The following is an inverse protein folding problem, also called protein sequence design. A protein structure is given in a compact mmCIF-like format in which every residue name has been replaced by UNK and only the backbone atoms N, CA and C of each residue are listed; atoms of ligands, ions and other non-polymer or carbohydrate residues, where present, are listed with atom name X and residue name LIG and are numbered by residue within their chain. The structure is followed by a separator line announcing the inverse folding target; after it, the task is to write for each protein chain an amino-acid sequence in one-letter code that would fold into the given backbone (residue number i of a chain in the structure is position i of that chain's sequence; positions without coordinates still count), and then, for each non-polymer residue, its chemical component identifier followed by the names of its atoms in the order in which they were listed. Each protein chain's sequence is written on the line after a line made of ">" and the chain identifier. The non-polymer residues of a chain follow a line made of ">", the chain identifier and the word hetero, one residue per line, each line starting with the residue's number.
data_IF_743325088050
#
_entry.id   IF_743325088050
#
_cell.length_a   1.000
_cell.length_b   1.000
_cell.length_c   1.000
_cell.angle_alpha   90.00
_cell.angle_beta   90.00
_cell.angle_gamma   90.00
#
_symmetry.space_group_name_H-M   'P 1'
#
loop_
_entity.id
_entity.type
_entity.pdbx_description
1 polymer ?
#
# COMPACT_ATOMS: atom_id res chain seq x y z
N UNK A 1 -7.32 -13.89 -16.70
CA UNK A 1 -7.56 -12.77 -17.06
C UNK A 1 -8.94 -12.50 -17.45
N UNK A 2 -9.65 -11.82 -16.96
CA UNK A 2 -10.70 -11.10 -17.51
C UNK A 2 -11.72 -9.67 -17.04
N UNK A 3 -11.80 -8.78 -17.80
CA UNK A 3 -12.15 -7.61 -17.81
C UNK A 3 -13.82 -7.59 -18.25
N UNK A 4 -14.42 -7.35 -17.04
CA UNK A 4 -15.54 -7.16 -17.06
C UNK A 4 -16.16 -5.47 -17.50
N UNK A 5 -17.16 -5.06 -18.52
CA UNK A 5 -17.26 -3.59 -18.14
C UNK A 5 -18.79 -3.11 -17.10
N UNK A 6 -18.51 -2.20 -16.63
CA UNK A 6 -19.85 -2.02 -15.37
C UNK A 6 -20.83 -1.30 -16.66
N UNK A 7 -22.57 -2.37 -16.58
CA UNK A 7 -23.14 -1.50 -17.10
C UNK A 7 -24.01 -0.49 -16.59
N UNK A 8 -23.94 -0.44 -14.92
CA UNK A 8 -24.97 0.67 -14.44
C UNK A 8 -23.77 2.03 -14.33
N UNK A 9 -22.24 2.15 -14.18
CA UNK A 9 -21.43 3.03 -14.26
C UNK A 9 -20.43 2.78 -15.35
N UNK A 10 -19.88 4.12 -15.36
CA UNK A 10 -18.51 3.62 -16.22
C UNK A 10 -17.43 3.30 -15.11
N UNK A 11 -17.26 2.29 -15.99
CA UNK A 11 -16.17 1.34 -14.86
C UNK A 11 -15.49 0.58 -15.24
N UNK A 12 -15.14 -0.78 -14.99
CA UNK A 12 -14.46 -2.11 -14.85
C UNK A 12 -14.43 -3.06 -13.91
N UNK A 13 -14.79 -4.46 -13.64
CA UNK A 13 -14.06 -4.66 -12.72
C UNK A 13 -13.20 -5.67 -13.90
N UNK A 14 -11.80 -6.06 -13.03
CA UNK A 14 -10.92 -6.75 -13.81
C UNK A 14 -10.40 -8.65 -12.81
N UNK A 15 -10.67 -9.72 -13.19
CA UNK A 15 -10.79 -10.52 -12.63
C UNK A 15 -9.34 -11.22 -13.10
N UNK A 16 -8.63 -11.70 -12.12
CA UNK A 16 -6.90 -12.42 -12.44
C UNK A 16 -7.90 -13.72 -12.88
N UNK A 17 -7.99 -14.59 -11.90
CA UNK A 17 -8.44 -15.85 -12.34
C UNK A 17 -10.06 -16.32 -12.77
N UNK A 18 -10.46 -16.20 -13.85
CA UNK A 18 -11.66 -16.64 -13.95
C UNK A 18 -12.22 -17.61 -13.29
N UNK A 19 -13.40 -17.74 -13.29
CA UNK A 19 -13.98 -19.30 -12.19
C UNK A 19 -13.41 -19.19 -10.68
N UNK A 20 -12.95 -18.59 -10.34
CA UNK A 20 -12.34 -18.51 -8.70
C UNK A 20 -13.81 -18.22 -8.08
N UNK A 21 -13.89 -19.16 -6.72
CA UNK A 21 -14.86 -18.94 -5.86
C UNK A 21 -14.48 -17.34 -4.86
N UNK A 22 -13.99 -16.96 -4.70
CA UNK A 22 -13.78 -15.95 -4.28
C UNK A 22 -12.81 -14.90 -5.07
N UNK A 23 -13.09 -13.29 -5.12
CA UNK A 23 -12.34 -12.64 -5.82
C UNK A 23 -12.02 -11.44 -4.75
N UNK A 24 -10.73 -10.68 -4.23
CA UNK A 24 -10.18 -9.84 -3.48
C UNK A 24 -9.50 -8.90 -4.11
N UNK A 25 -9.92 -7.84 -3.81
CA UNK A 25 -8.81 -6.43 -3.80
C UNK A 25 -9.89 -4.95 -4.12
N UNK A 26 -9.03 -4.16 -4.63
CA UNK A 26 -9.66 -2.45 -4.00
C UNK A 26 -10.85 -2.11 -5.00
N UNK A 27 -11.39 -1.41 -4.72
CA UNK A 27 -12.32 -0.45 -5.84
C UNK A 27 -11.90 1.02 -5.95
N UNK A 28 -11.14 1.52 -7.18
CA UNK A 28 -10.46 2.42 -7.38
C UNK A 28 -11.45 3.80 -7.91
N UNK A 29 -11.15 4.88 -8.02
CA UNK A 29 -11.85 6.16 -8.80
C UNK A 29 -10.89 6.87 -8.73
N UNK A 30 -11.40 7.35 -10.37
CA UNK A 30 -10.35 8.21 -11.68
C UNK A 30 -10.99 8.15 -13.00
N UNK A 31 -11.34 9.11 -13.34
CA UNK A 31 -11.99 9.96 -14.79
C UNK A 31 -10.51 9.30 -15.97
N UNK A 32 -9.41 8.91 -15.57
CA UNK A 32 -8.38 8.50 -16.82
C UNK A 32 -7.94 7.00 -15.87
N UNK A 33 -8.93 6.77 -15.30
CA UNK A 33 -8.59 4.84 -15.45
C UNK A 33 -8.63 3.69 -16.00
N UNK A 34 -7.97 3.02 -16.15
CA UNK A 34 -7.80 2.10 -17.03
C UNK A 34 -7.24 0.88 -16.86
N UNK A 35 -7.78 -0.24 -17.43
CA UNK A 35 -7.52 -1.75 -17.43
C UNK A 35 -5.45 -1.99 -16.95
N UNK A 36 -5.33 -1.63 -17.76
CA UNK A 36 -3.99 -1.82 -18.25
C UNK A 36 -2.87 -1.27 -16.60
N UNK A 37 -3.20 -0.52 -16.38
CA UNK A 37 -2.65 0.29 -15.16
C UNK A 37 -2.78 -0.24 -13.78
N UNK A 38 -3.97 -1.64 -13.57
CA UNK A 38 -3.85 -2.36 -12.92
C UNK A 38 -4.11 -3.63 -12.78
N UNK A 39 -3.84 -4.37 -14.21
CA UNK A 39 -4.01 -5.63 -14.25
C UNK A 39 -2.72 -6.39 -13.68
N UNK A 40 -1.62 -5.64 -13.53
CA UNK A 40 0.01 -6.24 -12.61
C UNK A 40 -0.47 -5.91 -10.91
N UNK A 41 -1.29 -5.52 -10.44
CA UNK A 41 -1.91 -5.38 -8.72
C UNK A 41 -2.73 -6.25 -8.67
N UNK A 42 -3.56 -6.38 -9.62
CA UNK A 42 -4.62 -7.88 -9.78
C UNK A 42 -3.61 -9.26 -9.64
N UNK A 43 -2.91 -9.11 -10.72
CA UNK A 43 -2.13 -10.61 -10.38
C UNK A 43 -1.45 -10.46 -9.45
N UNK A 44 -0.56 -9.47 -8.84
CA UNK A 44 0.45 -9.96 -7.74
C UNK A 44 -0.38 -10.18 -6.52
N UNK A 45 -1.63 -9.77 -6.34
CA UNK A 45 -2.76 -9.76 -5.04
C UNK A 45 -3.45 -11.75 -5.01
N UNK A 46 -3.15 -12.19 -6.55
CA UNK A 46 -3.58 -13.50 -6.59
C UNK A 46 -2.32 -14.26 -6.01
N UNK A 47 -0.95 -13.64 -6.66
CA UNK A 47 0.11 -14.41 -6.35
C UNK A 47 0.42 -14.19 -4.78
N UNK A 48 -0.23 -13.40 -3.74
CA UNK A 48 0.02 -13.69 -2.49
C UNK A 48 -0.96 -14.46 -2.02
N UNK A 49 -2.13 -14.65 -2.65
CA UNK A 49 -3.00 -15.83 -2.10
C UNK A 49 -2.60 -17.17 -2.58
N UNK A 50 -1.83 -17.53 -3.56
CA UNK A 50 -1.38 -18.49 -3.93
C UNK A 50 -0.11 -18.80 -2.88
N UNK A 51 0.63 -18.12 -2.47
CA UNK A 51 1.91 -17.90 -1.82
C UNK A 51 1.61 -18.07 -0.13
N UNK A 52 0.21 -17.73 0.36
CA UNK A 52 -0.69 -18.45 1.53
C UNK A 52 -1.61 -19.51 1.39
N UNK A 53 -1.42 -20.27 0.05
CA UNK A 53 -2.25 -21.48 -0.10
C UNK A 53 -3.67 -21.06 0.27
N UNK A 54 -3.84 -20.00 -0.37
CA UNK A 54 -5.36 -19.73 -0.26
C UNK A 54 -6.07 -19.48 -1.36
N UNK A 55 -7.21 -20.04 -1.69
CA UNK A 55 -8.32 -20.53 -3.00
C UNK A 55 -8.86 -19.13 -3.22
N UNK A 56 -7.84 -17.96 -3.52
CA UNK A 56 -8.63 -16.78 -3.48
C UNK A 56 -7.83 -15.65 -4.86
N UNK A 57 -8.39 -15.33 -5.45
CA UNK A 57 -8.08 -14.49 -6.92
C UNK A 57 -8.16 -13.02 -6.61
N UNK A 58 -7.23 -12.56 -7.42
CA UNK A 58 -7.09 -11.38 -7.04
C UNK A 58 -7.81 -10.47 -8.05
N UNK A 59 -8.82 -9.53 -7.64
CA UNK A 59 -9.43 -8.54 -8.70
C UNK A 59 -9.54 -7.06 -8.20
N UNK A 60 -9.77 -6.41 -9.45
CA UNK A 60 -10.18 -4.94 -9.01
C UNK A 60 -11.40 -4.06 -9.68
N UNK A 61 -12.08 -2.66 -8.72
CA UNK A 61 -13.20 -2.29 -9.35
C UNK A 61 -12.39 -1.05 -10.31
N UNK A 62 -12.37 -0.59 -11.01
CA UNK A 62 -11.97 0.75 -11.73
C UNK A 62 -13.42 1.32 -11.81
N UNK A 63 -13.86 2.38 -11.44
CA UNK A 63 -15.12 3.70 -11.40
C UNK A 63 -14.26 4.97 -12.34
N UNK A 64 -14.90 5.26 -13.57
CA UNK A 64 -13.70 5.84 -14.57
C UNK A 64 -14.82 6.86 -14.49
N UNK A 65 -14.91 7.57 -13.12
CA UNK A 65 -15.73 9.17 -13.29
C UNK A 65 -14.77 10.11 -12.61
N UNK A 66 -15.51 11.32 -12.54
CA UNK A 66 -14.55 12.18 -11.95
C UNK A 66 -15.09 12.57 -10.23
N UNK A 67 -14.51 13.15 -9.52
CA UNK A 67 -14.65 12.78 -8.06
C UNK A 67 -15.91 13.69 -7.41
N UNK A 68 -17.05 14.35 -8.15
CA UNK A 68 -18.16 14.54 -7.49
C UNK A 68 -18.98 13.84 -8.07
N UNK A 69 -19.29 13.11 -8.98
CA UNK A 69 -19.50 11.73 -9.49
C UNK A 69 -19.30 10.16 -8.57
N UNK A 70 -18.71 10.30 -7.52
CA UNK A 70 -17.89 9.40 -7.01
C UNK A 70 -19.46 9.07 -5.68
N UNK A 71 -20.26 9.43 -5.43
CA UNK A 71 -21.51 8.62 -4.74
C UNK A 71 -22.45 8.01 -5.60
N UNK A 72 -22.61 9.03 -6.99
CA UNK A 72 -23.27 7.98 -7.34
C UNK A 72 -22.80 6.81 -8.61
N UNK A 73 -21.73 7.18 -8.49
CA UNK A 73 -20.78 5.62 -9.34
C UNK A 73 -21.16 4.60 -8.35
N UNK A 74 -20.57 4.84 -6.67
CA UNK A 74 -20.22 3.47 -5.96
C UNK A 74 -21.91 3.25 -5.48
N UNK A 75 -22.83 4.05 -5.82
CA UNK A 75 -24.36 3.31 -5.41
C UNK A 75 -24.60 2.52 -6.52
N UNK A 76 -24.45 3.10 -7.44
CA UNK A 76 -24.61 2.05 -8.61
C UNK A 76 -23.94 0.66 -9.27
N UNK A 77 -22.58 0.84 -8.57
CA UNK A 77 -22.31 -0.58 -8.65
C UNK A 77 -22.41 -1.52 -7.09
N UNK A 78 -23.05 -0.50 -6.48
CA UNK A 78 -23.41 -1.84 -5.15
C UNK A 78 -24.49 -2.44 -5.80
N UNK A 79 -25.70 -1.74 -6.26
CA UNK A 79 -26.51 -2.64 -6.79
C UNK A 79 -25.94 -3.65 -7.94
N UNK A 80 -25.60 -3.03 -9.26
CA UNK A 80 -24.95 -3.89 -10.13
C UNK A 80 -24.22 -5.33 -9.69
N UNK A 81 -23.64 -5.09 -8.58
CA UNK A 81 -22.54 -6.53 -8.17
C UNK A 81 -23.17 -6.73 -6.58
N UNK A 82 -24.34 -6.26 -6.14
CA UNK A 82 -25.39 -6.95 -4.78
C UNK A 82 -24.71 -7.96 -4.45
N UNK A 83 -25.28 -9.08 -5.67
CA UNK A 83 -25.28 -10.56 -5.35
C UNK A 83 -23.97 -10.77 -5.16
N UNK A 84 -22.75 -10.27 -5.65
CA UNK A 84 -21.49 -10.95 -5.52
C UNK A 84 -20.60 -10.18 -3.77
N UNK A 85 -21.53 -9.10 -3.29
CA UNK A 85 -21.10 -8.62 -2.28
C UNK A 85 -21.77 -9.70 -1.40
N UNK A 86 -23.16 -9.51 -0.97
CA UNK A 86 -23.84 -10.03 -0.24
C UNK A 86 -22.95 -11.57 -0.18
N UNK A 87 -22.87 -12.02 -1.05
CA UNK A 87 -22.43 -13.77 -1.04
C UNK A 87 -21.10 -14.07 -0.74
N UNK A 88 -20.30 -13.07 -0.50
CA UNK A 88 -18.82 -12.53 -0.26
C UNK A 88 -17.93 -13.72 -1.63
N UNK A 89 -18.35 -13.56 -2.72
CA UNK A 89 -17.41 -13.54 -3.93
C UNK A 89 -16.93 -12.16 -4.33
N UNK A 90 -17.28 -11.61 -4.07
CA UNK A 90 -16.19 -10.32 -4.19
C UNK A 90 -16.47 -9.68 -3.04
N UNK A 91 -14.51 -9.39 -2.26
CA UNK A 91 -14.36 -8.82 -0.86
C UNK A 91 -13.68 -7.71 -1.76
N UNK A 92 -14.30 -6.44 -1.55
CA UNK A 92 -13.67 -5.06 -1.53
C UNK A 92 -12.83 -4.03 -0.86
N UNK A 93 -11.68 -3.59 -0.76
CA UNK A 93 -11.79 -2.18 0.41
C UNK A 93 -11.16 -0.62 -0.39
N UNK A 94 -11.28 0.33 0.32
CA UNK A 94 -11.19 1.61 -0.32
C UNK A 94 -9.65 1.60 -1.29
N UNK A 95 -9.65 1.64 -2.38
CA UNK A 95 -8.57 2.31 -3.00
C UNK A 95 -8.28 3.40 -3.90
N UNK A 96 -7.43 3.71 -4.49
CA UNK A 96 -7.10 4.57 -4.91
C UNK A 96 -8.92 6.11 -5.05
N UNK A 97 -7.98 7.13 -4.34
CA UNK A 97 -9.39 8.15 -3.88
C UNK A 97 -10.77 7.61 -3.55
N UNK A 98 -10.51 6.68 -2.98
CA UNK A 98 -12.10 6.06 -2.00
C UNK A 98 -11.35 5.88 -0.46
N UNK A 99 -12.42 6.12 0.05
CA UNK A 99 -12.10 6.14 1.73
C UNK A 99 -13.26 4.85 2.23
N UNK A 100 -13.31 4.42 3.46
CA UNK A 100 -14.40 3.67 3.91
C UNK A 100 -15.82 4.35 3.70
N UNK A 101 -16.08 5.57 4.07
CA UNK A 101 -17.39 6.23 4.03
C UNK A 101 -17.73 6.40 2.66
N UNK A 102 -17.49 6.52 1.50
CA UNK A 102 -17.45 6.86 0.20
C UNK A 102 -18.06 5.34 -0.43
N UNK A 103 -17.24 4.52 0.26
CA UNK A 103 -17.47 3.40 0.04
C UNK A 103 -18.63 2.15 0.88
N UNK A 104 -19.22 2.98 1.52
CA UNK A 104 -19.99 2.46 3.06
C UNK A 104 -21.38 1.44 1.72
N UNK A 105 -21.79 2.11 0.46
CA UNK A 105 -23.02 1.28 0.00
C UNK A 105 -22.83 0.15 -0.42
N UNK A 106 -21.35 -0.24 -0.29
CA UNK A 106 -20.74 -2.10 -0.78
C UNK A 106 -20.14 -2.27 0.52
N UNK A 107 -19.38 -1.57 1.20
CA UNK A 107 -19.01 -2.73 2.45
C UNK A 107 -20.20 -2.55 3.61
N UNK A 108 -20.72 -2.06 3.55
CA UNK A 108 -21.97 -2.93 4.23
C UNK A 108 -22.10 -4.06 4.32
N UNK A 109 -21.62 -5.05 3.55
CA UNK A 109 -22.46 -6.28 2.84
C UNK A 109 -20.79 -7.37 3.87
N UNK A 110 -19.90 -6.42 3.55
CA UNK A 110 -18.71 -6.99 4.20
C UNK A 110 -18.35 -8.04 5.22
N UNK A 111 -18.02 -9.01 5.58
CA UNK A 111 -18.38 -9.87 6.90
C UNK A 111 -16.86 -10.19 7.57
N UNK A 112 -15.90 -9.55 6.75
CA UNK A 112 -14.45 -9.94 7.22
C UNK A 112 -14.46 -9.31 8.79
N UNK A 113 -13.29 -9.79 9.31
CA UNK A 113 -13.56 -9.69 10.89
C UNK A 113 -13.01 -8.15 11.02
N UNK A 114 -13.89 -7.29 11.75
CA UNK A 114 -13.93 -5.67 12.25
C UNK A 114 -12.29 -5.75 13.01
N UNK A 115 -12.07 -6.33 13.81
CA UNK A 115 -10.70 -6.41 14.03
C UNK A 115 -9.30 -5.80 13.14
N UNK A 116 -9.33 -6.02 12.04
CA UNK A 116 -8.53 -5.35 11.26
C UNK A 116 -8.49 -4.25 11.29
N UNK A 117 -9.64 -3.39 11.10
CA UNK A 117 -10.04 -1.76 11.04
C UNK A 117 -9.61 -1.38 12.80
N UNK A 118 -9.38 -2.40 13.41
CA UNK A 118 -9.04 -1.20 15.06
C UNK A 118 -8.23 -0.17 14.89
N UNK A 119 -8.32 0.60 15.22
CA UNK A 119 -7.02 1.45 15.55
C UNK A 119 -6.42 1.82 16.52
N UNK A 120 -5.21 1.89 16.52
CA UNK A 120 -4.02 2.10 17.64
C UNK A 120 -3.37 3.31 17.23
N UNK A 121 -3.42 4.59 17.81
CA UNK A 121 -3.00 5.59 17.42
C UNK A 121 -2.79 6.25 15.76
N UNK A 122 -3.83 5.65 15.60
CA UNK A 122 -4.09 6.32 14.03
C UNK A 122 -3.31 5.34 13.00
N UNK A 123 -3.37 4.21 13.42
CA UNK A 123 -2.82 3.00 12.26
C UNK A 123 -3.41 1.82 12.93
N UNK A 124 -3.95 1.06 11.66
CA UNK A 124 -5.28 0.49 11.40
C UNK A 124 -4.50 -0.91 12.12
N UNK A 125 -4.79 -2.01 12.46
CA UNK A 125 -4.56 -3.48 13.02
C UNK A 125 -4.17 -4.27 11.48
N UNK A 126 -4.78 -4.00 10.35
CA UNK A 126 -3.95 -4.32 9.01
C UNK A 126 -2.57 -3.84 8.82
N UNK A 127 -2.55 -2.55 8.82
CA UNK A 127 -1.52 -1.59 8.75
C UNK A 127 -0.14 -2.26 9.92
N UNK A 128 -0.62 -2.37 11.06
CA UNK A 128 0.42 -2.69 12.02
C UNK A 128 0.92 -4.17 11.62
N UNK A 129 0.14 -5.08 10.95
CA UNK A 129 0.72 -6.55 10.35
C UNK A 129 1.65 -5.90 9.51
N UNK A 130 1.17 -5.55 8.47
CA UNK A 130 1.86 -5.17 7.60
C UNK A 130 3.44 -4.65 7.56
N UNK A 131 3.36 -3.64 8.87
CA UNK A 131 4.73 -3.13 8.90
C UNK A 131 5.61 -4.49 10.11
N UNK A 132 4.61 -4.97 10.48
CA UNK A 132 5.34 -6.06 11.46
C UNK A 132 6.04 -7.11 9.98
N UNK A 133 5.64 -7.30 9.41
CA UNK A 133 5.91 -8.32 8.40
C UNK A 133 7.11 -7.87 7.83
N UNK A 134 6.99 -6.56 7.13
CA UNK A 134 8.15 -5.85 6.54
C UNK A 134 9.52 -5.94 7.28
N UNK A 135 9.30 -5.24 8.94
CA UNK A 135 10.09 -5.16 9.40
C UNK A 135 10.69 -6.36 9.89
N UNK A 136 10.36 -7.69 10.11
CA UNK A 136 10.71 -9.16 10.58
C UNK A 136 11.44 -9.47 9.13
N UNK A 137 10.92 -9.35 7.65
CA UNK A 137 11.26 -9.54 6.53
C UNK A 137 13.06 -9.14 6.42
N UNK A 138 13.04 -7.23 6.70
CA UNK A 138 14.54 -6.43 6.79
C UNK A 138 15.60 -7.37 7.75
N UNK A 139 14.81 -7.48 9.17
CA UNK A 139 15.47 -8.08 10.43
C UNK A 139 16.37 -9.68 9.71
N UNK A 140 15.74 -10.47 9.20
CA UNK A 140 15.64 -11.43 8.48
C UNK A 140 17.05 -11.12 7.56
N UNK A 141 17.24 -10.53 7.02
CA UNK A 141 17.85 -10.20 6.26
C UNK A 141 19.43 -9.29 6.42
N UNK A 142 19.30 -8.43 7.44
CA UNK A 142 20.35 -7.72 8.06
C UNK A 142 20.93 -8.42 9.31
N UNK A 143 19.83 -8.91 9.82
CA UNK A 143 20.33 -9.65 11.49
C UNK A 143 21.07 -8.13 12.35
N UNK A 144 19.59 -7.44 12.33
CA UNK A 144 20.43 -6.37 13.21
C UNK A 144 21.23 -6.32 14.00
N UNK A 145 22.28 -5.23 14.78
CA UNK A 145 22.68 -5.06 16.02
C UNK A 145 22.34 -3.61 16.39
N UNK A 146 22.62 -3.18 17.73
CA UNK A 146 22.29 -2.36 18.13
C UNK A 146 22.52 -1.16 16.82
N UNK A 147 21.31 0.27 17.07
CA UNK A 147 21.78 1.49 16.41
C UNK A 147 21.30 0.99 14.86
N UNK A 148 20.25 -0.23 14.50
CA UNK A 148 19.60 -0.37 13.70
C UNK A 148 19.02 0.57 12.71
N UNK A 149 19.41 0.87 11.55
CA UNK A 149 19.02 1.95 10.87
C UNK A 149 18.37 2.11 9.52
N UNK A 150 17.49 2.39 9.25
CA UNK A 150 16.68 2.17 8.32
C UNK A 150 16.20 3.62 7.76
N UNK A 151 15.60 3.61 5.96
CA UNK A 151 14.84 4.34 5.39
C UNK A 151 13.64 3.93 5.09
N UNK A 152 12.53 4.72 4.96
CA UNK A 152 11.60 4.57 4.72
C UNK A 152 10.94 5.53 3.43
N UNK A 153 10.47 5.12 2.28
CA UNK A 153 9.91 5.95 1.11
C UNK A 153 8.18 5.51 1.17
N UNK A 154 7.61 7.00 0.67
CA UNK A 154 6.20 7.11 0.93
C UNK A 154 5.85 6.90 1.76
N UNK A 155 6.01 7.63 3.22
CA UNK A 155 5.73 7.79 4.67
C UNK A 155 4.52 7.69 4.83
N UNK A 156 3.87 6.71 5.61
CA UNK A 156 2.25 7.00 5.90
C UNK A 156 2.09 6.05 6.76
N UNK A 157 1.30 5.80 6.97
CA UNK A 157 0.80 4.84 8.30
C UNK A 157 1.21 3.29 8.16
N UNK A 158 1.43 2.74 7.49
CA UNK A 158 2.26 1.35 6.72
C UNK A 158 3.17 2.20 7.85
N UNK A 159 4.28 2.99 7.10
CA UNK A 159 5.42 3.48 7.28
C UNK A 159 5.69 4.09 9.10
N UNK A 160 4.39 4.51 9.42
CA UNK A 160 4.51 4.35 11.11
C UNK A 160 4.37 3.15 11.90
N UNK A 161 3.90 2.50 11.15
CA UNK A 161 4.16 0.23 11.91
C UNK A 161 5.68 -0.23 11.42
N UNK A 162 6.08 0.45 10.48
CA UNK A 162 7.60 0.03 10.32
C UNK A 162 8.82 1.01 11.33
N UNK A 163 8.04 1.96 11.58
CA UNK A 163 9.23 2.49 12.25
C UNK A 163 8.82 1.93 13.58
N UNK A 164 7.69 1.73 14.29
CA UNK A 164 7.33 1.41 15.65
C UNK A 164 8.24 -0.47 16.13
N UNK A 165 8.00 -1.10 14.41
CA UNK A 165 9.18 -2.50 14.57
C UNK A 165 10.14 -2.31 14.77
N UNK A 166 10.37 -1.67 13.94
CA UNK A 166 11.90 -1.28 14.10
C UNK A 166 12.90 -0.09 15.02
N UNK A 167 12.03 0.39 16.16
CA UNK A 167 12.12 0.57 17.10
C UNK A 167 12.54 -0.21 18.37
N UNK A 168 11.04 -1.22 18.30
CA UNK A 168 10.84 -2.50 19.35
C UNK A 168 12.14 -3.47 18.80
N UNK A 169 12.68 -3.21 17.81
CA UNK A 169 14.01 -4.23 17.46
C UNK A 169 15.29 -3.28 17.97
N UNK A 170 15.14 -1.92 18.51
CA UNK A 170 16.20 -1.70 19.11
C UNK A 170 17.15 -0.71 18.09
N UNK A 171 16.11 -0.38 17.05
CA UNK A 171 16.75 0.39 15.47
C UNK A 171 16.03 2.08 15.83
N UNK A 172 16.13 2.67 15.01
CA UNK A 172 15.54 4.05 14.46
C UNK A 172 15.56 4.24 13.10
N UNK A 173 14.56 5.06 12.37
CA UNK A 173 14.43 5.58 11.29
C UNK A 173 15.47 6.77 11.26
N UNK A 174 16.12 6.41 10.38
CA UNK A 174 17.42 7.52 9.72
C UNK A 174 16.44 8.49 8.98
N UNK A 175 15.62 7.75 7.86
CA UNK A 175 15.29 8.73 6.64
C UNK A 175 13.47 8.58 6.58
N UNK A 176 12.55 9.16 6.14
CA UNK A 176 11.87 9.42 5.64
C UNK A 176 11.93 10.02 4.21
N UNK A 177 11.04 9.82 3.34
CA UNK A 177 10.90 10.12 1.86
C UNK A 177 9.19 10.42 1.77
N UNK A 178 8.33 11.50 1.66
CA UNK A 178 7.09 11.81 1.17
C UNK A 178 6.92 11.85 -0.28
N UNK A 179 5.61 12.50 -1.10
CA UNK A 179 5.95 13.07 -2.25
C UNK A 179 6.25 14.63 -2.67
N UNK A 180 6.58 14.98 -0.94
CA UNK A 180 7.48 16.60 -0.55
C UNK A 180 8.57 16.72 -0.79
N UNK A 181 9.42 15.25 -0.74
CA UNK A 181 11.09 15.53 -0.29
C UNK A 181 11.80 14.39 0.71
N UNK A 182 12.34 14.33 0.88
CA UNK A 182 13.44 13.56 1.96
C UNK A 182 13.61 14.16 3.37
N UNK A 183 13.98 13.70 4.26
CA UNK A 183 14.23 14.10 5.71
C UNK A 183 15.13 13.20 6.11
N UNK A 184 16.29 13.82 7.00
CA UNK A 184 17.29 12.67 7.13
C UNK A 184 17.58 13.19 8.91
N UNK A 185 17.31 12.47 9.94
CA UNK A 185 17.37 12.79 10.97
C UNK A 185 17.52 11.50 11.81
N UNK A 186 17.08 11.44 13.38
CA UNK A 186 17.58 10.23 14.16
C UNK A 186 15.91 9.74 14.83
N UNK A 187 15.07 9.60 14.02
CA UNK A 187 13.60 9.20 14.45
C UNK A 187 13.39 8.42 15.08
N UNK A 188 12.73 8.63 16.41
CA UNK A 188 11.54 7.23 17.24
C UNK A 188 10.08 7.38 16.60
N UNK A 189 9.50 6.56 16.88
CA UNK A 189 8.08 6.50 16.15
C UNK A 189 7.22 7.02 16.64
N UNK A 190 7.25 7.76 17.98
CA UNK A 190 6.53 9.05 18.21
C UNK A 190 6.86 9.82 17.71
N UNK A 191 7.64 10.36 17.69
CA UNK A 191 7.82 11.91 16.84
C UNK A 191 7.45 11.85 15.38
N UNK A 192 7.95 10.98 14.43
CA UNK A 192 7.27 10.15 13.20
C UNK A 192 5.64 10.47 13.46
N UNK A 193 5.42 9.71 14.73
CA UNK A 193 3.55 9.89 14.55
C UNK A 193 3.02 11.22 15.13
N UNK A 194 3.67 11.94 16.03
CA UNK A 194 3.10 13.23 16.12
C UNK A 194 3.25 14.19 14.99
N UNK A 195 3.87 13.74 13.97
CA UNK A 195 4.36 14.60 12.91
C UNK A 195 3.26 14.18 11.15
N UNK A 196 3.20 13.22 11.45
CA UNK A 196 2.57 12.45 10.62
C UNK A 196 0.82 13.25 10.84
N UNK A 197 0.38 12.80 12.22
CA UNK A 197 -1.04 13.01 12.44
C UNK A 197 -1.40 14.50 12.08
N UNK A 198 -0.45 15.38 12.57
CA UNK A 198 -0.61 16.38 12.11
C UNK A 198 -0.06 17.07 10.83
N UNK A 199 0.33 16.55 9.73
CA UNK A 199 0.39 17.28 9.04
C UNK A 199 0.66 16.45 7.40
N UNK A 200 0.61 14.63 7.82
CA UNK A 200 0.37 13.97 6.98
C UNK A 200 1.91 13.95 5.75
N UNK A 201 1.72 14.18 4.27
CA UNK A 201 2.76 14.14 3.66
C UNK A 201 3.99 15.19 4.21
N UNK A 202 3.25 16.00 4.33
CA UNK A 202 3.80 17.48 4.51
C UNK A 202 4.74 17.65 5.91
N UNK A 203 4.45 16.30 6.52
CA UNK A 203 4.99 15.99 8.31
C UNK A 203 6.75 16.07 7.97
N UNK A 204 7.41 16.08 6.69
CA UNK A 204 8.86 16.05 6.46
C UNK A 204 9.45 17.44 6.98
N UNK A 205 8.20 18.62 6.68
CA UNK A 205 8.93 19.99 6.13
C UNK A 205 9.18 20.51 8.17
N UNK A 206 8.30 20.06 9.14
CA UNK A 206 8.56 19.81 10.47
C UNK A 206 9.40 19.10 10.76
N UNK A 207 9.60 17.77 10.57
CA UNK A 207 10.68 17.32 10.97
C UNK A 207 12.38 17.14 10.66
N UNK A 208 12.57 18.83 9.33
CA UNK A 208 13.69 19.22 9.37
C UNK A 208 13.82 19.97 7.86
N UNK A 209 14.88 20.30 7.50
CA UNK A 209 14.89 20.57 6.45
C UNK A 209 14.61 19.86 5.10
N UNK A 210 13.63 19.69 4.22
CA UNK A 210 13.88 18.29 3.06
C UNK A 210 14.67 19.03 1.94
N UNK A 211 15.38 17.82 1.78
CA UNK A 211 16.55 17.38 0.60
C UNK A 211 14.97 16.74 -0.57
N UNK A 212 16.33 16.09 -1.38
CA UNK A 212 15.38 15.50 -3.08
C UNK A 212 15.05 14.02 -2.27
N UNK A 213 13.91 13.68 -3.05
CA UNK A 213 13.21 12.34 -2.49
C UNK A 213 14.06 11.69 -2.95
N UNK A 214 14.75 11.61 -3.75
CA UNK A 214 15.69 10.42 -4.00
C UNK A 214 16.75 10.28 -2.74
N UNK A 215 17.11 10.87 -2.00
CA UNK A 215 18.27 10.89 -1.30
C UNK A 215 17.72 9.44 -0.04
N UNK A 216 16.54 9.30 -0.11
CA UNK A 216 15.87 7.75 0.45
C UNK A 216 16.72 6.91 0.40
N UNK A 217 17.21 6.56 -1.47
CA UNK A 217 17.94 5.50 -1.72
C UNK A 217 19.22 5.33 -1.33
N UNK A 218 20.51 6.15 -0.64
CA UNK A 218 21.57 5.95 -0.39
C UNK A 218 21.71 4.94 0.84
N UNK A 219 22.78 4.08 0.18
CA UNK A 219 23.30 2.77 0.90
C UNK A 219 24.09 2.95 2.18
N UNK A 220 23.53 3.93 2.92
CA UNK A 220 24.06 4.13 4.10
C UNK A 220 23.26 3.55 5.70
N UNK A 221 22.26 3.53 5.40
CA UNK A 221 20.82 2.59 5.40
C UNK A 221 21.25 0.87 5.79
N UNK A 222 20.50 0.41 7.13
CA UNK A 222 20.94 -0.91 7.16
C UNK A 222 19.79 -1.49 6.41
N UNK A 223 18.49 -1.52 5.76
CA UNK A 223 17.09 -0.91 5.07
C UNK A 223 16.42 0.01 4.75
N UNK A 224 16.21 -0.19 3.24
CA UNK A 224 14.81 0.57 2.89
C UNK A 224 13.79 -0.05 2.60
N UNK A 225 12.76 0.51 2.86
CA UNK A 225 11.24 0.00 3.18
C UNK A 225 10.44 0.88 1.89
N UNK A 226 9.92 0.52 0.95
CA UNK A 226 9.21 1.03 -0.16
C UNK A 226 7.99 0.43 -0.62
N UNK A 227 6.87 1.84 -0.39
CA UNK A 227 5.14 1.48 -0.63
C UNK A 227 4.72 2.32 -1.22
N UNK A 228 5.17 3.72 -1.52
CA UNK A 228 4.17 4.37 -2.14
C UNK A 228 3.48 4.47 -3.10
N UNK A 229 3.92 3.57 -4.20
CA UNK A 229 3.03 2.63 -5.43
C UNK A 229 3.89 2.20 -6.13
N UNK A 230 3.02 1.34 -7.09
CA UNK A 230 3.88 0.71 -8.05
C UNK A 230 5.10 1.06 -8.64
N UNK A 231 6.12 0.35 -8.66
CA UNK A 231 7.71 0.71 -9.65
C UNK A 231 7.93 2.20 -8.82
N UNK A 232 7.90 2.36 -7.18
CA UNK A 232 8.28 3.39 -6.80
C UNK A 232 9.68 3.37 -6.87
N UNK A 233 10.47 2.84 -6.77
CA UNK A 233 11.67 2.19 -6.97
C UNK A 233 12.27 1.49 -8.72
N UNK A 234 12.92 3.05 -9.01
CA UNK A 234 13.04 2.40 -10.77
C UNK A 234 14.20 1.80 -10.62
N UNK A 235 14.88 1.69 -12.08
CA UNK A 235 16.31 1.04 -12.13
C UNK A 235 17.67 2.02 -11.69
N UNK A 236 17.00 3.48 -11.91
CA UNK A 236 18.02 4.55 -11.41
C UNK A 236 17.72 4.88 -9.95
N UNK A 237 16.67 4.61 -9.24
CA UNK A 237 16.87 4.41 -8.01
C UNK A 237 17.77 3.08 -7.08
N UNK A 238 17.06 1.55 -8.14
CA UNK A 238 18.43 0.73 -7.47
C UNK A 238 19.59 0.75 -7.66
N UNK A 239 19.97 1.97 -8.59
CA UNK A 239 21.59 2.14 -8.62
C UNK A 239 22.13 2.65 -7.22
N UNK A 240 21.36 3.42 -6.77
CA UNK A 240 21.61 4.30 -5.38
C UNK A 240 21.46 2.97 -4.07
N UNK A 241 20.95 2.21 -4.23
CA UNK A 241 21.17 1.59 -3.07
C UNK A 241 22.09 0.23 -2.98
N UNK A 242 22.97 -0.02 -3.69
CA UNK A 242 24.12 -0.92 -3.58
C UNK A 242 23.58 -1.93 -3.32
N UNK A 243 24.17 -2.65 -1.65
CA UNK A 243 23.74 -3.63 -1.14
C UNK A 243 22.84 -4.20 -0.28
N UNK A 244 22.14 -2.54 -0.14
CA UNK A 244 21.49 -2.78 1.01
C UNK A 244 20.11 -3.30 0.63
N UNK A 245 19.40 -4.43 1.48
CA UNK A 245 18.57 -4.99 1.53
C UNK A 245 17.02 -3.75 1.20
N UNK A 246 16.33 -4.19 0.19
CA UNK A 246 14.85 -3.41 -0.24
C UNK A 246 13.79 -4.24 0.24
N UNK A 247 12.89 -3.52 0.82
CA UNK A 247 11.63 -4.53 1.13
C UNK A 247 10.26 -3.67 0.60
N UNK A 248 9.88 -4.23 -0.11
CA UNK A 248 8.40 -3.80 -0.42
C UNK A 248 7.07 -3.94 0.53
N UNK A 249 6.70 -2.72 0.77
CA UNK A 249 5.77 -2.48 1.59
C UNK A 249 4.36 -2.24 0.92
N UNK A 250 4.44 -2.57 -0.53
CA UNK A 250 3.05 -2.39 -1.57
C UNK A 250 3.37 -3.22 -2.48
N UNK A 251 2.10 -3.90 -3.19
CA UNK A 251 1.93 -4.21 -4.01
C UNK A 251 2.93 -4.01 -5.31
N UNK A 252 3.90 -4.68 -5.66
CA UNK A 252 4.70 -4.06 -6.92
C UNK A 252 5.14 -3.17 -7.10
N UNK A 253 6.04 -2.70 -5.68
CA UNK A 253 6.95 -1.27 -5.82
C UNK A 253 8.36 -1.22 -6.44
N UNK A 254 8.39 -2.06 -6.15
CA UNK A 254 10.01 -2.52 -6.74
C UNK A 254 9.33 -2.71 -9.17
N UNK A 255 10.10 -1.85 -9.70
CA UNK A 255 10.23 -2.07 -11.14
C UNK A 255 10.88 -3.31 -11.78
N UNK A 256 10.14 -4.23 -12.57
CA UNK A 256 11.52 -5.39 -12.98
C UNK A 256 12.78 -4.74 -13.63
N UNK A 257 13.00 -3.61 -13.83
CA UNK A 257 14.35 -2.90 -13.77
C UNK A 257 14.91 -2.89 -12.87
N UNK A 258 14.61 -2.44 -11.72
CA UNK A 258 15.11 -2.21 -10.73
C UNK A 258 15.44 -3.40 -9.78
N UNK A 259 14.51 -4.41 -10.47
CA UNK A 259 14.82 -5.83 -9.53
C UNK A 259 16.41 -6.99 -10.13
N UNK A 260 16.44 -6.12 -11.60
CA UNK A 260 17.18 -7.23 -12.34
C UNK A 260 19.04 -6.30 -11.91
N UNK A 261 18.49 -4.86 -11.37
CA UNK A 261 20.19 -4.66 -10.45
C UNK A 261 20.04 -5.01 -9.45
N UNK A 262 19.16 -5.04 -8.64
CA UNK A 262 19.15 -5.22 -7.09
C UNK A 262 19.57 -6.72 -6.96
#
# INVERSE_FOLDING_TARGET
>A
MEIKQLESTNGFVIYDLPGADTYVGPTRLGAKLAPGNAEMLVRHQTYVFGLLEEQKSGATIGLKVDPDDTEAAVAAVAEEMLADFESQSFLTSPGLRLNRNSLEPVLRYDKRNSLTLADRDGVSFEEELLGLGAATAAALAVKPTNDWKVAIEGFNQVGLSVAREVERLGGHVERIATSKGCVTGKFDSSTLADAWMDSGVNCIEKLGAPGKPWDVWKADVDAIFVGSKPGAISGEGANGVATTPVIATSPAAISSKALAIL
#
